data_IF_133999056035
#
_entry.id   IF_133999056035
#
_cell.length_a   1.000
_cell.length_b   1.000
_cell.length_c   1.000
_cell.angle_alpha   90.00
_cell.angle_beta   90.00
_cell.angle_gamma   90.00
#
_symmetry.space_group_name_H-M   'P 1'
#
loop_
_entity.id
_entity.type
_entity.pdbx_description
1 polymer ?
#
# COMPACT_ATOMS: atom_id res chain seq x y z
N UNK A 1 35.58 -7.84 16.21
CA UNK A 1 34.24 -8.71 15.36
C UNK A 1 33.19 -8.03 15.34
N UNK A 2 32.95 -6.81 14.51
CA UNK A 2 31.66 -6.78 14.66
C UNK A 2 31.26 -6.72 12.84
N UNK A 3 30.72 -7.58 12.25
CA UNK A 3 29.97 -7.88 10.91
C UNK A 3 28.98 -7.20 11.37
N UNK A 4 27.95 -6.66 10.72
CA UNK A 4 27.01 -5.97 10.64
C UNK A 4 25.73 -7.55 11.00
N UNK A 5 25.35 -7.17 12.33
CA UNK A 5 24.15 -8.28 12.82
C UNK A 5 23.02 -7.96 11.84
N UNK A 6 22.78 -8.58 11.04
CA UNK A 6 21.28 -8.34 10.36
C UNK A 6 20.73 -8.87 11.35
N UNK A 7 19.33 -8.23 12.02
CA UNK A 7 18.80 -8.66 12.76
C UNK A 7 17.06 -9.06 11.90
N UNK A 8 17.08 -10.52 12.12
CA UNK A 8 16.18 -11.05 11.00
C UNK A 8 14.79 -10.95 11.20
N UNK A 9 14.31 -10.08 13.12
CA UNK A 9 13.41 -10.07 13.55
C UNK A 9 12.48 -8.20 12.51
N UNK A 10 14.03 -7.48 12.43
CA UNK A 10 13.98 -6.40 11.45
C UNK A 10 13.88 -5.85 10.44
N UNK A 11 14.65 -7.09 9.69
CA UNK A 11 15.27 -7.84 8.80
C UNK A 11 15.96 -7.01 7.98
N UNK A 12 16.18 -6.71 6.16
CA UNK A 12 17.12 -6.92 5.80
C UNK A 12 17.34 -5.15 5.89
N UNK A 13 18.70 -4.22 5.62
CA UNK A 13 18.92 -2.86 4.87
C UNK A 13 17.95 -2.65 4.10
N UNK A 14 17.34 -1.03 4.46
CA UNK A 14 16.71 -0.32 3.17
C UNK A 14 17.16 -0.53 1.83
N UNK A 15 18.52 -0.25 1.47
CA UNK A 15 19.14 -0.91 -0.21
C UNK A 15 18.39 -2.02 -0.54
N UNK A 16 18.89 -3.42 0.33
CA UNK A 16 18.77 -4.76 -0.49
C UNK A 16 17.26 -4.60 -0.55
N UNK A 17 16.52 -3.91 0.37
CA UNK A 17 14.82 -4.02 -0.18
C UNK A 17 14.38 -3.04 -1.22
N UNK A 18 15.39 -2.28 -1.10
CA UNK A 18 15.27 -1.41 -2.76
C UNK A 18 15.55 -2.42 -3.72
N UNK A 19 17.00 -3.17 -3.69
CA UNK A 19 17.50 -3.93 -4.67
C UNK A 19 16.38 -4.93 -5.08
N UNK A 20 15.89 -5.33 -3.82
CA UNK A 20 14.72 -6.63 -3.61
C UNK A 20 13.54 -6.69 -4.97
N UNK A 21 13.61 -4.79 -5.02
CA UNK A 21 11.44 -4.26 -5.36
C UNK A 21 10.77 -3.96 -4.27
N UNK A 22 11.59 -3.19 -3.38
CA UNK A 22 10.57 -2.01 -2.46
C UNK A 22 10.29 -0.72 -3.51
N UNK A 23 9.25 0.23 -2.95
CA UNK A 23 8.75 1.03 -3.87
C UNK A 23 10.00 2.07 -3.27
N UNK A 24 10.26 2.72 -4.21
CA UNK A 24 11.27 3.68 -3.97
C UNK A 24 11.48 4.54 -4.90
N UNK A 25 10.62 6.19 -4.96
CA UNK A 25 10.52 6.61 -6.23
C UNK A 25 11.77 6.98 -6.97
N UNK A 26 13.09 7.32 -6.60
CA UNK A 26 14.38 7.00 -7.59
C UNK A 26 14.47 6.07 -8.16
N UNK A 27 13.99 4.90 -8.34
CA UNK A 27 13.91 3.93 -9.42
C UNK A 27 13.01 4.01 -10.42
N UNK A 28 12.01 4.35 -10.04
CA UNK A 28 10.40 4.81 -10.59
C UNK A 28 10.26 6.15 -11.14
N UNK A 29 10.92 7.22 -11.55
CA UNK A 29 10.91 8.26 -12.43
C UNK A 29 11.80 9.39 -11.45
N UNK A 30 12.13 10.35 -12.47
CA UNK A 30 13.36 11.28 -12.17
C UNK A 30 12.71 12.07 -10.90
N UNK A 31 13.92 12.29 -10.30
CA UNK A 31 13.64 13.24 -9.06
C UNK A 31 14.63 14.34 -9.19
N UNK A 32 14.01 15.26 -8.71
CA UNK A 32 15.42 16.93 -8.43
C UNK A 32 15.81 16.73 -7.44
N UNK A 33 17.28 17.31 -7.68
CA UNK A 33 18.68 16.85 -7.03
C UNK A 33 19.21 15.67 -7.21
N UNK A 34 18.44 14.48 -7.53
CA UNK A 34 18.71 13.53 -7.91
C UNK A 34 19.45 12.89 -9.29
N UNK A 35 18.97 13.08 -10.14
CA UNK A 35 18.64 13.15 -11.93
C UNK A 35 19.89 14.04 -12.52
N UNK A 36 19.08 15.52 -11.79
CA UNK A 36 20.06 16.68 -12.33
C UNK A 36 21.22 16.92 -11.19
N UNK A 37 21.81 16.36 -10.80
CA UNK A 37 22.36 16.95 -9.72
C UNK A 37 23.83 17.84 -10.24
N UNK A 38 24.19 18.37 -9.36
CA UNK A 38 25.80 18.50 -10.07
C UNK A 38 27.22 18.11 -9.77
N UNK A 39 26.71 17.11 -8.95
CA UNK A 39 27.65 16.59 -8.23
C UNK A 39 27.79 14.80 -8.43
N UNK A 40 28.34 13.93 -8.69
CA UNK A 40 28.10 12.39 -8.77
C UNK A 40 28.17 12.25 -6.99
N UNK A 41 26.57 11.31 -6.97
CA UNK A 41 25.91 10.71 -5.74
C UNK A 41 26.30 9.20 -5.46
N UNK A 42 27.27 8.93 -4.26
CA UNK A 42 27.28 7.79 -4.12
C UNK A 42 26.16 7.06 -3.54
N UNK A 43 25.77 5.72 -3.54
CA UNK A 43 24.67 4.87 -2.87
C UNK A 43 25.00 3.81 -2.29
N UNK A 44 24.92 3.38 -1.13
CA UNK A 44 24.75 2.59 -0.21
C UNK A 44 24.71 1.35 -1.19
N UNK A 45 25.78 0.38 -1.51
CA UNK A 45 25.12 -0.94 -1.92
C UNK A 45 24.70 -2.16 -1.59
N UNK A 46 23.62 -2.58 -2.16
CA UNK A 46 22.67 -3.61 -1.84
C UNK A 46 23.81 -4.74 -0.60
N UNK A 47 24.84 -5.22 -1.23
CA UNK A 47 25.94 -6.59 -0.73
C UNK A 47 26.76 -5.76 0.27
N UNK A 48 26.82 -4.07 0.87
CA UNK A 48 27.56 -3.55 1.32
C UNK A 48 27.73 -4.59 2.98
N UNK A 49 28.73 -4.52 3.71
CA UNK A 49 28.91 -4.86 5.23
C UNK A 49 29.58 -4.10 5.67
N UNK A 50 29.74 -2.73 5.93
CA UNK A 50 30.39 -1.76 6.56
C UNK A 50 29.26 -0.70 6.01
N UNK A 51 29.44 -0.05 7.03
CA UNK A 51 29.07 1.70 7.42
C UNK A 51 29.88 2.66 6.95
N UNK A 52 30.80 2.33 6.91
CA UNK A 52 31.61 3.11 5.93
C UNK A 52 31.60 3.83 4.63
N UNK A 53 31.14 5.45 4.88
CA UNK A 53 30.78 5.72 3.59
C UNK A 53 32.24 6.10 2.63
N UNK A 54 33.12 5.84 2.86
CA UNK A 54 34.38 5.72 2.00
C UNK A 54 34.76 4.34 1.62
N UNK A 55 34.02 3.05 2.22
CA UNK A 55 34.11 2.05 1.86
C UNK A 55 34.15 1.83 0.65
N UNK A 56 34.79 1.17 -0.56
CA UNK A 56 34.56 1.00 -2.08
C UNK A 56 33.32 -0.07 -2.33
N UNK A 57 33.12 -1.29 -1.01
CA UNK A 57 31.97 -1.72 -0.87
C UNK A 57 30.80 -1.07 -0.32
N UNK A 58 30.68 0.14 -0.64
CA UNK A 58 29.26 1.25 -0.37
C UNK A 58 29.25 2.06 -1.07
N UNK A 59 30.36 2.31 -2.26
CA UNK A 59 29.96 2.94 -3.41
C UNK A 59 29.12 2.37 -4.33
N UNK A 60 28.04 2.20 -4.47
CA UNK A 60 27.34 2.00 -5.86
C UNK A 60 26.72 3.47 -6.79
N UNK A 61 26.61 2.64 -7.78
CA UNK A 61 25.51 4.05 -8.90
C UNK A 61 23.97 3.70 -8.34
N UNK A 62 23.28 4.15 -9.08
CA UNK A 62 21.90 4.63 -8.78
C UNK A 62 21.25 3.10 -9.40
N UNK A 63 21.30 2.80 -10.70
CA UNK A 63 21.16 1.44 -11.45
C UNK A 63 21.82 0.23 -10.12
N UNK A 64 22.76 0.21 -9.46
CA UNK A 64 23.18 -1.06 -9.18
C UNK A 64 22.38 -0.74 -7.67
N UNK A 65 22.00 -0.38 -6.84
CA UNK A 65 21.08 0.12 -5.78
C UNK A 65 19.74 -0.33 -6.28
N UNK A 66 19.12 0.35 -7.61
CA UNK A 66 17.68 0.11 -7.91
C UNK A 66 17.90 -1.65 -8.32
N UNK A 67 19.17 -2.45 -9.09
CA UNK A 67 18.80 -3.39 -9.60
C UNK A 67 17.92 -3.46 -11.00
N UNK A 68 17.62 -4.65 -11.31
CA UNK A 68 16.66 -5.01 -11.89
C UNK A 68 16.72 -4.39 -13.92
N UNK A 69 17.55 -3.37 -13.63
CA UNK A 69 18.17 -2.99 -15.54
C UNK A 69 16.52 -1.46 -15.27
N UNK A 70 16.71 -0.40 -16.40
CA UNK A 70 16.00 0.58 -16.37
C UNK A 70 15.58 1.28 -15.66
N UNK A 71 16.89 1.81 -14.81
CA UNK A 71 17.63 2.89 -14.32
C UNK A 71 18.33 3.31 -14.99
N UNK A 72 18.93 4.39 -15.39
CA UNK A 72 19.34 4.75 -16.47
C UNK A 72 20.28 5.84 -15.06
N UNK A 73 21.68 5.99 -15.21
CA UNK A 73 22.54 6.55 -14.50
C UNK A 73 22.09 8.24 -14.46
N UNK A 74 21.93 9.21 -13.49
CA UNK A 74 21.87 10.66 -13.30
C UNK A 74 23.15 11.24 -14.27
N UNK A 75 23.02 12.32 -14.38
CA UNK A 75 23.72 12.99 -15.68
C UNK A 75 24.22 14.17 -14.51
N UNK A 76 25.37 14.14 -13.92
CA UNK A 76 26.03 14.87 -13.03
C UNK A 76 26.78 16.12 -13.67
N UNK A 77 26.12 17.15 -13.97
CA UNK A 77 26.49 18.40 -14.78
C UNK A 77 25.54 19.44 -14.31
N UNK A 78 26.45 20.87 -15.24
CA UNK A 78 25.66 21.91 -14.33
C UNK A 78 24.77 22.58 -15.89
N UNK A 79 24.57 22.02 -16.74
CA UNK A 79 23.60 21.57 -17.61
C UNK A 79 22.44 20.70 -17.51
N UNK A 80 22.03 20.15 -16.74
CA UNK A 80 20.99 19.24 -16.25
C UNK A 80 19.96 19.88 -15.87
N UNK A 81 19.15 19.41 -16.32
CA UNK A 81 17.78 19.95 -16.26
C UNK A 81 16.99 18.67 -15.92
N UNK A 82 15.67 18.96 -15.49
CA UNK A 82 14.56 17.56 -15.69
C UNK A 82 13.57 17.39 -16.47
N UNK A 83 14.23 18.23 -17.53
CA UNK A 83 13.72 18.16 -18.91
C UNK A 83 14.46 17.28 -20.00
N UNK A 84 15.95 17.49 -19.92
CA UNK A 84 16.81 16.18 -20.34
C UNK A 84 17.47 15.37 -20.07
N UNK A 85 17.15 15.22 -18.52
CA UNK A 85 17.95 13.83 -17.40
C UNK A 85 17.33 12.74 -18.13
N UNK A 86 17.58 11.93 -17.95
CA UNK A 86 17.55 10.34 -17.94
C UNK A 86 16.27 9.83 -17.59
N UNK A 87 15.39 9.18 -17.43
CA UNK A 87 14.16 8.96 -16.59
C UNK A 87 14.01 7.29 -16.34
N UNK A 88 14.33 7.43 -14.77
CA UNK A 88 13.79 5.95 -14.46
C UNK A 88 13.30 5.65 -14.82
N UNK A 89 12.20 3.78 -14.97
CA UNK A 89 11.36 3.14 -15.00
C UNK A 89 10.84 1.99 -14.63
N UNK A 90 10.76 1.73 -13.39
CA UNK A 90 10.37 0.23 -12.53
C UNK A 90 9.04 0.39 -11.89
N UNK A 91 7.77 1.16 -12.79
CA UNK A 91 6.75 1.09 -12.54
C UNK A 91 6.34 -0.57 -11.95
N UNK A 92 6.73 -1.56 -12.26
CA UNK A 92 6.11 -2.41 -11.20
C UNK A 92 6.50 -2.24 -10.04
N UNK A 93 6.96 -1.61 -8.91
CA UNK A 93 7.01 -0.97 -7.96
C UNK A 93 6.13 -0.73 -6.91
N UNK A 94 5.26 -0.67 -8.28
CA UNK A 94 3.91 0.14 -7.55
C UNK A 94 3.45 -1.97 -6.87
N UNK A 95 3.66 -2.73 -7.55
CA UNK A 95 3.15 -4.49 -7.26
C UNK A 95 4.23 -5.04 -6.48
N UNK A 96 5.62 -5.06 -6.66
CA UNK A 96 6.04 -6.02 -6.33
C UNK A 96 6.69 -6.33 -4.66
N UNK A 97 6.21 -4.34 -4.19
CA UNK A 97 6.58 -4.68 -2.16
C UNK A 97 5.49 -5.55 -2.18
N UNK A 98 4.62 -5.53 -2.63
CA UNK A 98 2.67 -6.41 -1.51
C UNK A 98 3.27 -7.58 -1.28
N UNK A 99 5.08 -8.08 -1.70
CA UNK A 99 4.89 -9.52 -1.78
C UNK A 99 6.30 -9.70 -0.83
N UNK A 100 6.79 -8.50 -0.79
CA UNK A 100 8.08 -8.27 0.43
C UNK A 100 7.81 -7.79 1.56
N UNK A 101 8.52 -7.78 2.88
CA UNK A 101 8.51 -6.97 4.36
C UNK A 101 9.62 -7.60 4.24
N UNK A 102 9.36 -6.39 5.89
CA UNK A 102 11.01 -5.45 6.14
C UNK A 102 11.51 -6.24 7.13
N UNK A 103 11.02 -7.34 7.73
CA UNK A 103 11.55 -8.84 8.34
C UNK A 103 10.47 -9.62 9.12
N UNK A 104 11.15 -10.32 9.83
CA UNK A 104 10.19 -11.57 10.64
C UNK A 104 8.70 -11.07 11.60
N UNK A 105 9.23 -10.04 12.09
CA UNK A 105 7.88 -9.32 13.47
C UNK A 105 7.09 -8.53 11.97
N UNK A 106 7.33 -7.64 11.18
CA UNK A 106 6.53 -7.30 9.71
C UNK A 106 5.77 -8.21 8.92
N UNK A 107 6.52 -9.28 9.01
CA UNK A 107 5.30 -9.93 8.09
C UNK A 107 4.57 -11.49 8.69
N UNK A 108 4.60 -11.19 10.23
CA UNK A 108 4.35 -11.61 11.60
C UNK A 108 2.73 -11.34 11.48
N UNK A 109 2.66 -9.79 11.47
CA UNK A 109 1.37 -8.92 12.12
C UNK A 109 1.14 -8.84 10.26
N UNK A 110 1.08 -8.66 9.87
CA UNK A 110 0.57 -8.50 8.19
C UNK A 110 -0.42 -9.80 8.07
N UNK A 111 0.71 -11.31 8.68
CA UNK A 111 -0.01 -12.39 8.38
C UNK A 111 -1.05 -13.01 9.69
N UNK A 112 -0.70 -12.06 10.45
CA UNK A 112 -2.18 -11.99 11.62
C UNK A 112 -3.27 -11.26 11.22
N UNK A 113 -3.11 -10.61 10.74
CA UNK A 113 -4.17 -9.64 10.37
C UNK A 113 -5.02 -10.19 9.04
N UNK A 114 -4.14 -11.03 8.35
CA UNK A 114 -4.33 -11.88 6.68
C UNK A 114 -5.25 -12.80 7.21
N UNK A 115 -5.08 -13.49 7.90
CA UNK A 115 -5.35 -14.56 8.82
C UNK A 115 -6.79 -14.70 10.08
N UNK A 116 -6.70 -13.37 10.40
CA UNK A 116 -7.71 -13.71 11.09
C UNK A 116 -9.18 -12.17 10.31
N UNK A 117 -8.66 -11.33 10.00
CA UNK A 117 -9.31 -10.55 9.43
C UNK A 117 -9.62 -10.54 7.98
N UNK A 118 -8.38 -11.23 7.56
CA UNK A 118 -8.88 -11.47 5.64
C UNK A 118 -9.21 -12.25 5.51
N UNK A 119 -9.05 -13.73 6.22
CA UNK A 119 -9.69 -14.86 6.11
C UNK A 119 -11.55 -14.95 6.21
N UNK A 120 -11.97 -14.09 7.22
CA UNK A 120 -13.07 -14.00 7.22
C UNK A 120 -13.86 -13.05 6.05
N UNK A 121 -13.33 -11.90 5.64
CA UNK A 121 -13.68 -11.08 4.86
C UNK A 121 -13.99 -11.90 3.30
N UNK A 122 -12.76 -12.76 3.18
CA UNK A 122 -12.77 -13.73 2.11
C UNK A 122 -13.44 -14.44 2.10
N UNK A 123 -14.01 -15.50 2.96
CA UNK A 123 -15.12 -16.18 3.07
C UNK A 123 -16.69 -15.46 2.96
N UNK A 124 -16.51 -14.63 3.13
CA UNK A 124 -17.85 -13.60 3.20
C UNK A 124 -18.08 -13.26 1.77
N UNK A 125 -17.04 -12.45 1.17
CA UNK A 125 -17.26 -12.19 -0.13
C UNK A 125 -17.20 -12.93 -1.37
N UNK A 126 -16.17 -13.90 -1.23
CA UNK A 126 -15.41 -14.62 -2.13
C UNK A 126 -14.24 -14.36 -2.77
N UNK A 127 -13.09 -15.28 -2.92
CA UNK A 127 -12.21 -15.25 -3.28
C UNK A 127 -11.27 -14.34 -4.38
N UNK A 128 -12.71 -14.30 -5.28
CA UNK A 128 -12.41 -13.58 -6.98
C UNK A 128 -12.55 -12.04 -6.20
N UNK A 129 -13.41 -11.89 -5.43
CA UNK A 129 -13.49 -10.09 -5.13
C UNK A 129 -13.20 -9.64 -4.12
N UNK A 130 -12.58 -10.46 -2.93
CA UNK A 130 -11.60 -10.71 -2.19
C UNK A 130 -10.41 -10.17 -2.88
N UNK A 131 -9.58 -10.57 -3.90
CA UNK A 131 -8.24 -11.02 -4.75
C UNK A 131 -8.25 -9.56 -5.14
N UNK A 132 -9.58 -8.88 -6.11
CA UNK A 132 -9.90 -7.90 -7.02
C UNK A 132 -9.37 -6.61 -5.71
N UNK A 133 -10.22 -6.60 -4.68
CA UNK A 133 -9.84 -5.60 -3.91
C UNK A 133 -8.57 -5.72 -3.41
N UNK A 134 -8.22 -6.65 -2.89
CA UNK A 134 -6.57 -6.71 -1.65
C UNK A 134 -5.74 -6.22 -2.91
N UNK A 135 -5.36 -6.69 -3.74
CA UNK A 135 -4.55 -7.05 -4.94
C UNK A 135 -4.41 -4.77 -5.36
N UNK A 136 -5.81 -4.50 -5.58
CA UNK A 136 -6.28 -2.99 -6.32
C UNK A 136 -5.73 -2.01 -4.99
N UNK A 137 -5.75 -2.46 -4.09
CA UNK A 137 -6.09 -1.71 -2.43
C UNK A 137 -4.39 -1.29 -2.05
N UNK A 138 -4.08 -2.35 -2.52
CA UNK A 138 -1.92 -2.82 -2.43
C UNK A 138 -1.83 -1.50 -3.39
N UNK A 139 -2.23 -1.92 -4.62
CA UNK A 139 -1.13 -1.25 -5.82
C UNK A 139 -1.76 0.31 -5.46
N UNK A 140 -3.39 0.73 -5.62
CA UNK A 140 -3.53 2.15 -4.83
C UNK A 140 -2.88 2.64 -3.61
N UNK A 141 -2.38 1.96 -2.56
CA UNK A 141 -1.92 2.39 -2.06
C UNK A 141 -0.46 2.84 -2.22
N UNK A 142 0.38 1.94 -2.81
CA UNK A 142 1.60 2.26 -3.38
C UNK A 142 2.12 3.37 -4.24
N UNK A 143 0.67 3.83 -4.97
CA UNK A 143 0.74 5.25 -6.08
C UNK A 143 0.02 6.00 -5.17
N UNK A 144 -0.51 6.20 -3.98
CA UNK A 144 -0.78 6.96 -3.20
C UNK A 144 1.06 7.45 -2.35
N UNK A 145 0.93 6.64 -1.99
CA UNK A 145 2.45 6.68 -1.15
C UNK A 145 3.33 7.37 -2.51
N UNK A 146 3.87 6.91 -3.69
CA UNK A 146 4.55 7.62 -4.36
C UNK A 146 4.88 9.11 -4.61
N UNK A 147 3.40 9.25 -4.23
CA UNK A 147 3.05 11.16 -4.63
C UNK A 147 3.73 11.54 -3.37
N UNK A 148 3.06 10.89 -2.11
CA UNK A 148 2.82 12.32 -0.90
C UNK A 148 3.97 11.96 0.12
N UNK A 149 4.45 10.62 0.53
CA UNK A 149 5.65 10.05 0.63
C UNK A 149 7.16 10.77 0.12
N UNK A 150 7.95 10.54 1.68
CA UNK A 150 9.54 11.41 1.52
C UNK A 150 9.99 10.82 0.13
N UNK A 151 10.74 11.53 -0.95
CA UNK A 151 11.15 10.57 -1.70
C UNK A 151 12.28 9.35 -1.62
N UNK A 152 12.97 9.60 -0.07
CA UNK A 152 13.88 8.83 0.01
C UNK A 152 13.67 7.87 0.83
N UNK A 153 12.19 7.67 1.01
CA UNK A 153 11.73 6.45 2.19
C UNK A 153 11.12 5.39 0.80
N UNK A 154 12.00 4.12 1.52
CA UNK A 154 11.39 2.99 0.72
C UNK A 154 10.56 2.42 1.88
N UNK A 155 9.12 1.74 0.91
CA UNK A 155 8.39 0.95 1.48
C UNK A 155 7.88 -0.15 0.66
N UNK A 156 7.62 -1.09 2.14
CA UNK A 156 7.43 -2.64 1.41
C UNK A 156 5.77 -3.26 2.23
N UNK A 157 5.23 -4.30 1.71
CA UNK A 157 4.56 -5.02 2.55
C UNK A 157 3.16 -4.79 1.85
N UNK A 158 2.32 -6.44 2.64
CA UNK A 158 0.99 -5.87 2.27
C UNK A 158 -0.05 -5.76 3.05
N UNK A 159 0.15 -4.38 4.09
CA UNK A 159 -0.18 -3.70 4.83
C UNK A 159 -1.14 -2.61 3.89
N UNK A 160 -0.71 -1.96 3.29
CA UNK A 160 -1.88 -1.13 2.30
C UNK A 160 -3.32 -1.79 1.83
N UNK A 161 -2.95 -3.02 1.07
CA UNK A 161 -3.92 -4.51 0.92
C UNK A 161 -5.21 -4.35 2.08
N UNK A 162 -4.48 -4.91 3.24
CA UNK A 162 -5.21 -4.64 4.16
C UNK A 162 -5.54 -3.45 5.13
N UNK A 163 -5.36 -3.27 5.26
CA UNK A 163 -6.08 -1.48 5.25
C UNK A 163 -7.35 -1.62 4.32
N UNK A 164 -7.55 -2.07 2.84
CA UNK A 164 -8.52 -2.33 2.09
C UNK A 164 -9.30 -3.19 2.93
N UNK A 165 -9.07 -4.42 3.62
CA UNK A 165 -9.21 -5.14 3.76
C UNK A 165 -10.48 -4.68 5.13
N UNK A 166 -9.66 -3.90 6.31
CA UNK A 166 -10.53 -3.24 7.29
C UNK A 166 -11.30 -2.11 6.82
N UNK A 167 -10.77 -1.40 5.38
CA UNK A 167 -12.26 -0.44 4.47
C UNK A 167 -13.58 -1.73 4.22
N UNK A 168 -12.98 -2.91 3.90
CA UNK A 168 -14.36 -3.95 3.86
C UNK A 168 -14.78 -4.39 4.59
N UNK A 169 -14.18 -4.74 6.04
CA UNK A 169 -15.01 -4.92 7.52
C UNK A 169 -15.82 -3.95 7.56
N UNK A 170 -15.63 -2.56 7.52
CA UNK A 170 -16.18 -1.44 7.88
C UNK A 170 -17.42 -1.31 7.35
N UNK A 171 -17.17 -1.50 6.04
CA UNK A 171 -18.78 -1.24 5.07
C UNK A 171 -19.53 -2.53 5.08
N UNK A 172 -18.97 -3.63 5.19
CA UNK A 172 -20.01 -4.41 5.50
C UNK A 172 -20.86 -4.13 6.98
N UNK A 173 -20.15 -3.84 7.92
CA UNK A 173 -20.97 -3.33 9.40
C UNK A 173 -21.93 -2.34 8.78
N UNK A 174 -21.15 -1.17 8.11
CA UNK A 174 -22.19 -0.01 7.73
C UNK A 174 -23.26 -0.65 7.45
N UNK A 175 -23.42 -1.67 5.89
CA UNK A 175 -24.33 -2.48 5.88
C UNK A 175 -25.25 -2.90 6.06
N UNK A 176 -24.69 -4.01 7.44
CA UNK A 176 -25.33 -4.69 8.05
C UNK A 176 -25.78 -4.43 9.24
N UNK A 177 -25.81 -2.78 9.72
CA UNK A 177 -25.91 -1.95 11.00
C UNK A 177 -27.13 -2.28 11.57
N UNK A 178 -28.31 -2.60 10.91
CA UNK A 178 -29.60 -2.50 11.70
C UNK A 178 -30.08 -4.47 11.62
N UNK A 179 -29.03 -5.21 11.36
CA UNK A 179 -29.30 -6.73 11.27
C UNK A 179 -28.24 -7.47 12.60
N UNK A 180 -27.18 -6.63 13.02
CA UNK A 180 -26.73 -6.83 14.14
C UNK A 180 -27.01 -6.76 15.19
N UNK A 181 -26.85 -7.61 15.91
CA UNK A 181 -27.35 -7.48 17.96
C UNK A 181 -26.32 -6.33 18.55
N UNK A 182 -25.33 -6.21 18.08
CA UNK A 182 -24.79 -4.30 18.78
C UNK A 182 -23.89 -3.78 18.20
N UNK A 183 -24.67 -3.06 17.17
CA UNK A 183 -23.87 -2.35 15.81
C UNK A 183 -22.90 -1.56 16.13
N UNK A 184 -22.94 -0.85 17.41
CA UNK A 184 -22.14 0.50 17.88
C UNK A 184 -20.84 -0.10 19.20
N UNK A 185 -20.53 -1.29 19.65
CA UNK A 185 -19.80 -1.86 19.97
C UNK A 185 -18.83 -2.62 18.98
N UNK A 186 -19.23 -2.89 17.99
CA UNK A 186 -18.55 -3.73 16.63
C UNK A 186 -17.89 -2.58 16.17
N UNK A 187 -18.78 -1.32 15.92
CA UNK A 187 -18.17 0.32 15.38
C UNK A 187 -17.16 0.81 16.11
N UNK A 188 -17.12 0.87 17.45
CA UNK A 188 -15.90 0.65 18.39
C UNK A 188 -14.56 0.16 18.27
N UNK A 189 -14.77 -0.98 18.19
CA UNK A 189 -13.57 -2.32 17.96
C UNK A 189 -13.00 -1.72 16.73
N UNK A 190 -13.88 -1.87 15.55
CA UNK A 190 -13.25 -1.41 14.23
C UNK A 190 -12.70 0.01 14.02
N UNK A 191 -13.17 1.01 14.81
CA UNK A 191 -12.77 2.21 14.84
C UNK A 191 -11.45 2.68 15.86
N UNK A 192 -11.17 1.74 16.84
CA UNK A 192 -10.09 1.75 17.73
C UNK A 192 -8.99 0.74 17.07
N UNK A 193 -9.20 -0.28 16.18
CA UNK A 193 -8.53 -1.06 15.32
C UNK A 193 -7.47 0.01 14.23
N UNK A 194 -8.48 0.92 13.26
CA UNK A 194 -8.67 1.82 12.94
C UNK A 194 -7.12 2.47 12.88
N UNK A 195 -7.87 3.01 14.45
CA UNK A 195 -6.39 4.24 15.08
C UNK A 195 -5.41 3.65 15.48
N UNK A 196 -5.47 2.19 16.22
CA UNK A 196 -4.06 2.02 16.54
C UNK A 196 -3.05 1.33 15.24
N UNK A 197 -3.97 1.21 13.72
CA UNK A 197 -2.95 0.70 12.43
C UNK A 197 -2.93 2.06 12.34
N UNK A 198 -3.26 3.26 12.20
CA UNK A 198 -2.32 4.40 11.74
C UNK A 198 -1.61 5.06 12.60
N UNK A 199 -2.23 4.88 13.99
CA UNK A 199 -0.70 5.34 14.80
C UNK A 199 0.11 4.23 14.73
N UNK A 200 0.05 2.78 14.45
CA UNK A 200 1.29 2.15 14.46
C UNK A 200 1.90 2.58 12.72
N UNK A 201 1.68 3.14 12.05
CA UNK A 201 2.16 3.68 10.74
C UNK A 201 2.95 4.97 10.29
N UNK A 202 2.82 5.29 11.68
CA UNK A 202 3.52 6.85 11.88
C UNK A 202 4.98 6.49 12.38
N UNK A 203 5.40 4.79 13.00
CA UNK A 203 6.49 4.48 12.88
C UNK A 203 7.52 4.25 11.66
N UNK A 204 8.98 4.66 12.19
CA UNK A 204 9.72 4.70 11.25
C UNK A 204 9.66 3.61 9.81
N UNK A 205 9.80 3.88 8.67
CA UNK A 205 9.92 2.43 7.51
C UNK A 205 8.34 2.45 7.66
N UNK A 206 7.52 3.03 7.88
CA UNK A 206 6.13 2.59 7.23
C UNK A 206 5.83 3.98 6.75
N UNK A 207 4.74 3.42 5.46
CA UNK A 207 4.20 4.16 4.21
C UNK A 207 2.51 4.55 4.83
N UNK A 208 2.64 5.53 6.00
CA UNK A 208 0.91 6.27 5.84
C UNK A 208 -0.07 6.11 4.75
N UNK A 209 0.74 6.81 3.59
CA UNK A 209 -0.10 7.60 2.65
C UNK A 209 -0.42 5.89 1.76
N UNK A 210 0.27 4.88 1.66
CA UNK A 210 -0.08 3.67 1.43
C UNK A 210 -0.88 3.25 1.76
N UNK A 211 -1.40 3.21 3.66
CA UNK A 211 -2.75 2.68 4.24
C UNK A 211 -3.61 3.37 3.92
N UNK A 212 -3.65 5.12 3.93
CA UNK A 212 -4.74 5.66 3.36
C UNK A 212 -5.08 5.67 1.83
N UNK A 213 -4.20 5.55 1.38
CA UNK A 213 -4.64 5.08 -0.20
C UNK A 213 -5.39 3.80 -0.09
N UNK A 214 -4.66 2.78 0.30
CA UNK A 214 -5.29 1.21 0.37
C UNK A 214 -6.64 1.29 1.21
N UNK A 215 -6.91 1.86 2.22
CA UNK A 215 -8.04 2.13 2.84
C UNK A 215 -9.24 3.09 1.87
N UNK A 216 -9.39 3.85 1.41
CA UNK A 216 -9.61 4.76 0.38
C UNK A 216 -10.21 3.83 -0.88
N UNK A 217 -9.48 3.26 -1.21
CA UNK A 217 -9.39 1.99 -2.36
C UNK A 217 -10.29 1.10 -2.00
N UNK A 218 -9.94 0.39 -0.66
CA UNK A 218 -11.03 -0.48 0.04
C UNK A 218 -12.69 0.06 0.18
N UNK A 219 -12.45 1.27 0.50
CA UNK A 219 -14.32 1.53 0.27
C UNK A 219 -14.61 1.53 -0.39
N UNK A 220 -13.90 2.39 -1.60
CA UNK A 220 -14.59 2.89 -3.28
C UNK A 220 -15.04 1.35 -3.94
N UNK A 221 -13.95 0.63 -4.44
CA UNK A 221 -13.94 -0.96 -4.43
C UNK A 221 -15.33 -1.75 -4.05
N UNK A 222 -14.95 -1.53 -2.53
CA UNK A 222 -16.70 -2.40 -1.75
C UNK A 222 -17.35 -2.13 -1.88
N UNK A 223 -17.53 -0.64 -2.26
CA UNK A 223 -19.16 -0.79 -2.66
C UNK A 223 -19.81 -1.10 -3.97
N UNK A 224 -18.48 -1.60 -4.55
CA UNK A 224 -18.82 -2.05 -6.07
C UNK A 224 -18.70 -3.19 -6.23
N UNK A 225 -17.94 -4.36 -4.90
CA UNK A 225 -17.87 -5.48 -4.90
C UNK A 225 -18.83 -6.74 -4.32
N UNK A 226 -18.92 -5.66 -3.11
CA UNK A 226 -19.79 -6.04 -2.04
C UNK A 226 -21.15 -6.65 -2.26
N UNK A 227 -22.03 -7.42 -1.13
CA UNK A 227 -23.22 -7.89 -1.91
C UNK A 227 -24.14 -6.42 -1.29
N UNK A 228 -25.33 -6.15 -1.82
CA UNK A 228 -26.24 -5.41 -1.24
C UNK A 228 -26.60 -5.11 0.31
N UNK A 229 -26.87 -4.59 0.73
CA UNK A 229 -27.34 -4.51 2.06
C UNK A 229 -28.57 -5.16 2.29
N UNK A 230 -28.91 -6.00 3.33
CA UNK A 230 -30.53 -6.55 3.30
C UNK A 230 -31.19 -5.63 3.25
N UNK A 231 -31.29 -4.76 3.79
CA UNK A 231 -32.25 -3.77 3.95
C UNK A 231 -32.48 -3.13 2.44
N UNK A 232 -31.40 -3.21 2.08
CA UNK A 232 -31.94 -2.08 0.61
C UNK A 232 -31.80 -3.01 -0.29
N UNK A 233 -31.74 -4.46 -0.24
CA UNK A 233 -31.85 -5.75 -1.20
C UNK A 233 -33.72 -5.93 -0.82
N UNK A 234 -34.14 -5.85 -0.15
CA UNK A 234 -35.55 -5.49 0.16
C UNK A 234 -36.44 -5.09 -0.13
N UNK A 235 -35.55 -3.52 -0.52
CA UNK A 235 -36.56 -2.11 -1.36
C UNK A 235 -36.39 -2.07 -2.74
N UNK A 236 -35.12 -2.98 -2.94
CA UNK A 236 -35.06 -2.68 -4.50
C UNK A 236 -35.42 -4.26 -5.05
N UNK A 237 -36.02 -4.94 -4.21
CA UNK A 237 -36.80 -6.00 -5.37
C UNK A 237 -35.51 -7.11 -5.82
N UNK A 238 -34.54 -7.38 -4.63
CA UNK A 238 -33.25 -8.00 -5.25
C UNK A 238 -33.15 -9.28 -4.51
N UNK A 239 -34.33 -9.79 -3.58
CA UNK A 239 -34.70 -11.20 -3.00
C UNK A 239 -34.35 -12.16 -4.12
N UNK A 240 -33.45 -13.23 -4.13
CA UNK A 240 -33.36 -14.67 -4.77
C UNK A 240 -35.04 -15.07 -4.52
N UNK A 241 -35.50 -15.43 -5.92
CA UNK A 241 -36.83 -15.62 -5.88
C UNK A 241 -36.37 -17.52 -4.84
N UNK A 242 -37.28 -16.92 -3.60
CA UNK A 242 -37.90 -18.18 -2.92
C UNK A 242 -38.32 -18.89 -4.22
N UNK A 243 -38.21 -19.58 -5.30
CA UNK A 243 -39.26 -20.16 -6.04
C UNK A 243 -38.76 -21.72 -5.52
N UNK A 244 -39.09 -22.97 -4.31
CA UNK A 244 -39.10 -23.67 -4.30
C UNK A 244 -39.47 -24.57 -5.73
N UNK A 245 -38.45 -25.04 -6.67
CA UNK A 245 -38.80 -25.94 -7.50
C UNK A 245 -38.79 -27.02 -6.61
N UNK A 246 -39.90 -28.01 -6.60
CA UNK A 246 -39.88 -29.81 -5.98
C UNK A 246 -38.90 -30.52 -7.27
N UNK A 247 -38.49 -30.98 -7.03
CA UNK A 247 -37.83 -31.79 -8.09
C UNK A 247 -38.65 -33.31 -7.99
N UNK A 248 -39.05 -33.87 -8.72
CA UNK A 248 -40.04 -35.26 -9.05
C UNK A 248 -40.12 -36.12 -8.39
N UNK A 249 -38.02 -36.05 -8.01
CA UNK A 249 -37.68 -36.54 -6.62
C UNK A 249 -37.80 -36.63 -5.40
N UNK A 250 -38.53 -35.50 -4.85
CA UNK A 250 -38.70 -34.67 -3.79
C UNK A 250 -37.64 -34.31 -3.04
N UNK A 251 -36.14 -33.66 -3.81
CA UNK A 251 -35.21 -33.29 -3.07
C UNK A 251 -35.29 -31.79 -3.40
N UNK A 252 -35.33 -31.26 -2.10
CA UNK A 252 -35.33 -29.21 -2.55
C UNK A 252 -33.72 -28.64 -2.82
N UNK A 253 -33.78 -28.26 -4.53
CA UNK A 253 -32.57 -27.91 -5.08
C UNK A 253 -33.21 -26.25 -4.87
N UNK A 254 -32.51 -25.81 -4.21
CA UNK A 254 -32.20 -24.03 -4.09
C UNK A 254 -31.58 -23.52 -5.35
N UNK A 255 -32.77 -23.08 -6.44
CA UNK A 255 -32.48 -22.55 -7.69
C UNK A 255 -31.59 -21.46 -7.44
N UNK A 256 -30.16 -21.24 -7.95
CA UNK A 256 -29.34 -20.41 -8.05
C UNK A 256 -30.14 -19.41 -9.07
N UNK A 257 -29.82 -17.89 -8.65
CA UNK A 257 -30.38 -17.27 -9.98
C UNK A 257 -29.96 -17.06 -11.33
N UNK A 258 -30.58 -17.26 -12.36
CA UNK A 258 -29.89 -17.70 -14.44
C UNK A 258 -28.62 -16.59 -13.74
N UNK A 259 -27.75 -17.13 -14.25
CA UNK A 259 -26.65 -16.18 -14.59
C UNK A 259 -26.71 -15.27 -15.58
N UNK A 260 -25.78 -14.29 -15.47
CA UNK A 260 -25.90 -12.97 -16.37
C UNK A 260 -25.55 -13.65 -18.09
N UNK A 261 -24.68 -14.76 -18.60
CA UNK A 261 -24.20 -15.37 -19.07
C UNK A 261 -25.46 -16.53 -19.76
N UNK A 262 -26.00 -16.48 -19.05
CA UNK A 262 -27.33 -17.86 -19.61
C UNK A 262 -28.66 -16.67 -19.83
N UNK A 263 -28.95 -15.64 -19.20
CA UNK A 263 -29.84 -15.04 -19.94
C UNK A 263 -29.60 -13.46 -19.67
N UNK A 264 -29.23 -12.74 -20.37
CA UNK A 264 -28.54 -11.15 -20.37
C UNK A 264 -29.57 -10.21 -20.09
N UNK A 265 -30.79 -10.44 -20.72
CA UNK A 265 -31.77 -9.51 -21.13
C UNK A 265 -33.03 -10.09 -19.74
N UNK A 266 -33.32 -11.38 -19.19
CA UNK A 266 -33.68 -11.63 -18.20
C UNK A 266 -33.14 -11.49 -16.80
N UNK A 267 -31.99 -10.71 -16.94
CA UNK A 267 -31.06 -10.16 -16.07
C UNK A 267 -32.02 -8.76 -15.92
N UNK A 268 -32.29 -7.49 -16.59
CA UNK A 268 -32.42 -6.64 -16.55
C UNK A 268 -33.85 -6.55 -16.52
N UNK A 269 -34.71 -7.36 -16.95
CA UNK A 269 -36.42 -7.59 -16.80
C UNK A 269 -36.44 -7.17 -15.47
N UNK A 270 -37.67 -5.71 -15.32
CA UNK A 270 -38.99 -5.60 -13.88
C UNK A 270 -37.99 -5.56 -12.82
N UNK A 271 -36.88 -4.71 -12.96
CA UNK A 271 -36.52 -4.39 -12.26
C UNK A 271 -36.70 -2.68 -11.22
N UNK A 272 -36.82 -2.94 -10.25
CA UNK A 272 -37.47 -1.27 -9.72
C UNK A 272 -36.29 -0.26 -9.88
N UNK A 273 -36.96 0.82 -9.79
CA UNK A 273 -35.89 2.65 -10.23
C UNK A 273 -34.63 2.17 -8.80
N UNK A 274 -35.07 1.98 -7.86
CA UNK A 274 -34.22 1.82 -6.60
C UNK A 274 -32.80 1.01 -6.89
N UNK A 275 -33.21 0.03 -7.75
CA UNK A 275 -32.39 -1.01 -8.36
C UNK A 275 -31.23 -0.53 -9.04
N UNK A 276 -31.63 0.58 -9.89
CA UNK A 276 -30.99 1.08 -10.78
C UNK A 276 -30.49 2.25 -10.69
N UNK A 277 -30.87 3.40 -9.48
CA UNK A 277 -30.36 3.62 -8.53
C UNK A 277 -28.78 3.10 -8.29
N UNK A 278 -29.21 2.40 -7.05
CA UNK A 278 -27.75 1.57 -6.42
C UNK A 278 -26.65 1.33 -7.63
N UNK A 279 -27.06 0.85 -8.93
CA UNK A 279 -25.99 0.32 -10.23
C UNK A 279 -25.33 1.64 -10.38
N UNK A 280 -26.37 2.85 -10.18
CA UNK A 280 -25.52 4.13 -11.12
C UNK A 280 -24.43 4.69 -9.68
N UNK A 281 -24.59 3.93 -8.69
CA UNK A 281 -23.85 4.60 -7.56
C UNK A 281 -22.97 3.94 -7.75
N UNK A 282 -23.03 2.48 -7.51
CA UNK A 282 -21.53 1.88 -7.69
C UNK A 282 -20.69 2.15 -9.32
N UNK A 283 -21.19 2.61 -10.21
CA UNK A 283 -20.64 2.99 -11.04
C UNK A 283 -20.25 4.34 -10.92
N UNK A 284 -20.63 4.92 -10.50
CA UNK A 284 -19.70 6.25 -10.07
C UNK A 284 -18.96 6.37 -9.00
N UNK A 285 -18.68 5.30 -8.30
CA UNK A 285 -17.46 5.22 -6.92
C UNK A 285 -16.80 4.67 -8.00
N UNK A 286 -16.82 3.51 -9.01
CA UNK A 286 -16.02 2.78 -9.98
C UNK A 286 -15.26 3.83 -10.58
N UNK A 287 -16.01 4.56 -11.33
CA UNK A 287 -15.32 5.56 -12.01
C UNK A 287 -14.72 6.69 -11.38
N UNK A 288 -15.06 7.38 -10.25
CA UNK A 288 -14.43 8.23 -9.36
C UNK A 288 -13.10 7.35 -9.12
N UNK A 289 -13.25 6.32 -8.84
CA UNK A 289 -11.36 5.51 -8.27
C UNK A 289 -11.09 5.52 -9.32
N UNK A 290 -11.10 4.95 -10.34
CA UNK A 290 -10.05 5.11 -12.30
C UNK A 290 -9.95 6.55 -11.97
N UNK A 291 -10.10 7.26 -12.20
CA UNK A 291 -10.09 8.83 -12.45
C UNK A 291 -9.41 9.38 -11.25
N UNK A 292 -9.36 8.97 -9.74
CA UNK A 292 -8.30 9.70 -8.80
C UNK A 292 -7.18 8.71 -9.18
N UNK A 293 -6.94 7.14 -9.67
CA UNK A 293 -6.01 6.27 -9.78
C UNK A 293 -5.62 7.30 -11.06
N UNK A 294 -5.75 7.42 -12.39
CA UNK A 294 -5.20 8.19 -13.27
C UNK A 294 -4.68 9.25 -12.66
N UNK A 295 -5.58 10.22 -12.19
CA UNK A 295 -4.95 11.60 -11.83
C UNK A 295 -3.40 11.51 -10.59
N UNK A 296 -3.56 10.13 -9.90
CA UNK A 296 -2.55 10.29 -8.99
C UNK A 296 -1.20 9.73 -10.09
N UNK A 297 -1.60 8.96 -10.80
CA UNK A 297 -0.13 8.68 -11.83
C UNK A 297 0.07 9.26 -12.90
N UNK A 298 -0.64 10.36 -13.17
CA UNK A 298 0.12 11.41 -13.76
C UNK A 298 0.64 12.62 -13.01
N UNK A 299 0.17 12.81 -11.66
CA UNK A 299 0.79 13.57 -10.90
C UNK A 299 2.02 13.29 -10.59
N UNK A 300 2.39 11.60 -10.32
CA UNK A 300 3.69 10.68 -10.19
C UNK A 300 4.58 11.24 -10.86
N UNK A 301 4.26 11.05 -12.47
CA UNK A 301 4.72 11.30 -13.66
C UNK A 301 5.19 12.46 -14.46
N UNK A 302 4.36 13.07 -14.22
CA UNK A 302 4.18 14.29 -15.31
C UNK A 302 4.53 15.66 -14.03
N UNK A 303 3.39 15.98 -13.59
CA UNK A 303 3.17 17.21 -12.34
C UNK A 303 3.91 17.55 -11.48
N UNK A 304 4.26 16.36 -11.02
CA UNK A 304 5.01 16.17 -9.58
C UNK A 304 4.96 17.29 -8.69
N UNK A 305 3.13 17.28 -8.29
CA UNK A 305 3.28 18.49 -7.27
C UNK A 305 3.39 17.56 -5.98
N UNK A 306 4.16 18.35 -4.80
CA UNK A 306 4.30 17.34 -3.66
C UNK A 306 3.49 18.74 -2.79
N UNK A 307 3.61 18.09 -1.75
CA UNK A 307 2.70 18.86 -0.43
C UNK A 307 4.00 19.22 0.56
N UNK A 308 3.96 20.33 1.08
CA UNK A 308 5.16 20.30 2.30
C UNK A 308 4.66 20.13 3.45
N UNK A 309 3.38 19.71 3.87
CA UNK A 309 2.79 18.77 4.96
C UNK A 309 2.79 17.66 5.39
N UNK A 310 2.49 16.82 3.67
CA UNK A 310 2.19 15.54 3.60
C UNK A 310 3.27 14.64 4.55
N UNK A 311 4.49 15.04 4.51
CA UNK A 311 5.28 14.00 5.19
C UNK A 311 4.80 13.85 7.08
N UNK A 312 4.35 14.76 7.28
CA UNK A 312 4.02 14.34 9.33
C UNK A 312 2.65 13.49 9.19
N UNK A 313 2.15 13.21 7.80
CA UNK A 313 0.91 12.36 8.06
C UNK A 313 1.89 10.64 8.02
N UNK A 314 2.98 10.19 7.23
CA UNK A 314 3.52 9.14 7.80
C UNK A 314 4.73 9.67 8.65
N UNK A 315 5.35 10.13 9.22
CA UNK A 315 5.97 10.50 10.83
C UNK A 315 5.62 11.86 11.84
N UNK A 316 6.31 11.89 12.92
CA UNK A 316 6.04 12.77 14.04
C UNK A 316 7.25 13.72 14.04
N UNK A 317 7.43 14.78 13.99
CA UNK A 317 8.24 16.27 14.09
C UNK A 317 8.83 15.99 15.44
N UNK A 318 9.76 14.80 15.68
CA UNK A 318 9.80 14.48 17.13
C UNK A 318 11.69 13.45 17.51
N UNK A 319 12.50 14.18 18.01
CA UNK A 319 14.06 13.65 17.46
C UNK A 319 14.19 12.87 16.06
N UNK A 320 14.20 13.64 15.30
CA UNK A 320 14.67 12.83 14.21
C UNK A 320 13.85 11.87 13.35
N UNK A 321 12.64 11.61 13.89
CA UNK A 321 11.87 10.40 13.49
C UNK A 321 11.20 10.58 12.35
N UNK A 322 11.04 11.53 11.13
CA UNK A 322 10.55 11.65 9.78
C UNK A 322 12.32 11.86 9.13
N UNK A 323 13.14 11.84 9.47
CA UNK A 323 14.33 11.44 8.79
C UNK A 323 14.37 9.95 9.22
N UNK A 324 14.30 9.11 10.20
CA UNK A 324 14.57 7.81 9.90
C UNK A 324 13.74 7.22 8.98
N UNK A 325 14.89 6.09 8.88
CA UNK A 325 13.84 5.12 6.93
C UNK A 325 14.45 6.00 5.65
N UNK A 326 14.52 7.15 5.53
CA UNK A 326 14.93 7.86 4.22
C UNK A 326 16.38 7.42 4.34
N UNK A 327 17.21 7.17 2.94
CA UNK A 327 17.96 7.43 2.55
C UNK A 327 18.15 8.99 1.91
N UNK A 328 18.97 9.62 2.31
CA UNK A 328 19.25 10.97 2.39
C UNK A 328 19.68 11.64 0.69
N UNK A 329 18.70 11.97 0.00
CA UNK A 329 18.93 12.28 -1.06
C UNK A 329 19.73 13.50 -1.38
N UNK A 330 20.22 14.22 -0.19
CA UNK A 330 20.74 15.78 -0.29
C UNK A 330 22.52 15.42 -0.68
N UNK A 331 22.80 15.83 -1.68
CA UNK A 331 23.99 16.11 -2.20
C UNK A 331 24.95 16.99 -1.03
N UNK A 332 25.98 16.04 -0.78
CA UNK A 332 27.11 16.46 0.08
C UNK A 332 27.03 17.57 1.06
N UNK A 333 26.43 18.37 1.44
CA UNK A 333 26.44 19.55 2.71
C UNK A 333 25.88 18.87 3.90
N UNK A 334 26.09 17.77 4.12
CA UNK A 334 25.68 16.88 5.52
C UNK A 334 27.58 16.41 6.63
N UNK A 335 26.44 17.15 7.10
CA UNK A 335 28.49 17.02 8.05
C UNK A 335 28.46 15.77 8.51
N UNK A 336 29.61 15.21 8.69
CA UNK A 336 29.40 13.77 8.60
C UNK A 336 28.85 13.01 9.57
N UNK A 337 28.33 13.83 11.13
CA UNK A 337 27.68 13.34 12.22
C UNK A 337 26.21 13.03 11.94
N UNK A 338 25.76 13.96 10.75
CA UNK A 338 24.40 13.58 10.27
C UNK A 338 24.12 12.48 9.64
N UNK A 339 25.26 12.20 8.52
CA UNK A 339 25.49 10.40 7.69
C UNK A 339 25.20 9.89 8.32
N UNK A 340 26.22 9.76 9.48
CA UNK A 340 26.43 8.95 10.85
C UNK A 340 25.52 8.29 11.64
N UNK A 341 24.62 9.58 11.37
CA UNK A 341 23.59 9.24 12.10
C UNK A 341 22.08 8.41 11.82
N UNK A 342 21.69 8.73 10.29
CA UNK A 342 21.10 7.69 9.30
C UNK A 342 21.72 5.91 9.48
N UNK A 343 22.99 5.93 9.30
CA UNK A 343 24.01 4.89 9.66
C UNK A 343 23.78 4.34 11.22
N UNK A 344 24.28 5.13 12.15
CA UNK A 344 23.88 4.58 13.67
C UNK A 344 22.78 4.31 13.68
N UNK A 345 21.68 4.90 13.02
CA UNK A 345 19.99 3.91 13.05
C UNK A 345 19.95 2.74 12.07
N UNK A 346 20.72 2.66 11.27
CA UNK A 346 20.91 1.25 10.18
C UNK A 346 21.66 0.34 11.10
N UNK A 347 22.38 0.76 12.20
CA UNK A 347 22.90 -0.01 13.35
C UNK A 347 22.03 0.33 14.51
N UNK A 348 21.38 0.99 14.36
CA UNK A 348 20.18 1.17 15.93
C UNK A 348 19.36 0.43 15.73
N UNK A 349 18.59 -0.26 14.59
CA UNK A 349 17.92 -0.95 14.29
C UNK A 349 18.59 -2.39 14.75
N UNK A 350 19.74 -2.87 14.91
CA UNK A 350 20.98 -3.26 15.62
C UNK A 350 21.03 -3.13 17.47
N UNK A 351 20.29 -1.82 17.48
CA UNK A 351 20.65 -1.41 19.05
C UNK A 351 20.32 -2.58 20.11
N UNK A 352 21.27 -2.87 20.96
CA UNK A 352 20.38 -3.64 22.33
C UNK A 352 19.65 -2.95 23.19
N UNK A 353 19.30 -1.75 23.13
CA UNK A 353 18.20 -1.11 23.73
C UNK A 353 16.85 -0.93 22.96
N UNK A 354 16.32 -1.45 21.53
CA UNK A 354 15.32 -1.51 21.19
C UNK A 354 15.15 -3.05 21.17
N UNK A 355 15.48 -4.42 21.29
CA UNK A 355 16.25 -5.27 21.85
C UNK A 355 15.08 -5.50 23.14
N UNK A 356 15.95 -4.58 23.79
CA UNK A 356 14.79 -5.13 25.28
C UNK A 356 13.21 -4.62 25.14
N UNK A 357 12.54 -3.72 24.47
CA UNK A 357 11.42 -3.87 23.76
C UNK A 357 10.64 -4.89 23.40
N UNK A 358 11.38 -5.94 22.57
CA UNK A 358 10.81 -6.71 22.00
C UNK A 358 11.42 -8.20 22.24
N UNK A 359 11.99 -8.49 22.99
CA UNK A 359 12.75 -9.40 23.81
C UNK A 359 11.83 -10.11 25.12
#
# INVERSE_FOLDING_TARGET
MIKPQFNPFIGPSSYMLINMGARWSPCMHAIPNVQNATQPISWPCPNTTTYDVNAPTMQCTLSELCGFGGVPEPWYNATATMENVPEPNQWWRFITPMFLHAGVIHIGFNMLLQMTIGREMERSIGSIRFFIVYVSAGIFGFVMGGNFAANGMQTTGASGALFGVIALLLLDLLYSWKDRKSPWKDFLFIALDIVIAFVLGLLPGLDNFAHIGGFLAGLALGICVLQSPNALRRRIGDQPPYSQVVDTNGFLRQGAPPSFFSNPVGFFKGRKLLWWVWWLVRAAFLTLAIVIFIVLLNNFYVDHKECSWCKYLSCLPVKDWCENGILDIQTHDVPADKLKRNLAFAALEQSPNLQAFFA
#
